data_IF_249353440744
#
_entry.id   IF_249353440744
#
_cell.length_a   1.000
_cell.length_b   1.000
_cell.length_c   1.000
_cell.angle_alpha   90.00
_cell.angle_beta   90.00
_cell.angle_gamma   90.00
#
_symmetry.space_group_name_H-M   'P 1'
#
loop_
_entity.id
_entity.type
_entity.pdbx_description
1 polymer ?
#
# COMPACT_ATOMS: atom_id res chain seq x y z
N UNK A 1 -46.93 44.96 10.56
CA UNK A 1 -46.67 43.97 9.31
C UNK A 1 -46.09 42.30 10.26
N UNK A 2 -46.67 41.61 9.75
CA UNK A 2 -46.57 40.58 10.75
C UNK A 2 -45.52 39.63 10.76
N UNK A 3 -45.14 39.11 11.90
CA UNK A 3 -43.42 38.28 11.93
C UNK A 3 -43.73 36.41 12.07
N UNK A 4 -43.72 35.74 10.91
CA UNK A 4 -44.40 34.67 11.55
C UNK A 4 -43.36 33.58 11.76
N UNK A 5 -43.29 33.42 12.83
CA UNK A 5 -42.10 32.43 13.60
C UNK A 5 -42.79 30.65 13.22
N UNK A 6 -41.66 29.81 12.25
CA UNK A 6 -41.69 28.49 12.15
C UNK A 6 -40.95 27.80 13.15
N UNK A 7 -41.45 27.44 14.19
CA UNK A 7 -40.78 25.80 14.81
C UNK A 7 -41.06 24.53 14.28
N UNK A 8 -40.03 24.21 13.80
CA UNK A 8 -40.18 22.68 13.26
C UNK A 8 -39.09 21.87 14.34
N UNK A 9 -40.18 20.77 14.85
CA UNK A 9 -40.16 19.63 15.61
C UNK A 9 -38.82 18.98 15.69
N UNK A 10 -38.34 18.68 16.60
CA UNK A 10 -37.24 17.82 16.87
C UNK A 10 -38.05 16.37 16.99
N UNK A 11 -37.86 15.45 16.07
CA UNK A 11 -38.05 14.02 16.08
C UNK A 11 -37.28 13.09 15.77
N UNK A 12 -36.37 12.57 17.50
CA UNK A 12 -35.47 11.55 17.45
C UNK A 12 -36.51 10.32 17.43
N UNK A 13 -36.24 9.44 16.33
CA UNK A 13 -36.58 7.64 16.25
C UNK A 13 -35.16 7.24 16.50
N UNK A 14 -34.74 6.55 17.41
CA UNK A 14 -33.79 5.66 17.51
C UNK A 14 -34.13 4.56 17.78
N UNK A 15 -33.84 3.21 16.39
CA UNK A 15 -33.90 2.20 16.40
C UNK A 15 -32.89 1.37 16.58
N UNK A 16 -32.61 0.49 17.76
CA UNK A 16 -31.22 -0.25 18.27
C UNK A 16 -31.35 -1.54 16.81
N UNK A 17 -30.53 -1.74 15.84
CA UNK A 17 -30.39 -2.91 15.57
C UNK A 17 -29.12 -3.53 15.60
N UNK A 18 -29.27 -4.56 16.38
CA UNK A 18 -28.20 -5.55 16.72
C UNK A 18 -27.78 -6.11 15.40
N UNK A 19 -26.81 -6.03 14.37
CA UNK A 19 -26.16 -6.66 13.57
C UNK A 19 -25.34 -7.13 14.24
N UNK A 20 -25.64 -8.74 14.29
CA UNK A 20 -24.15 -9.67 14.69
C UNK A 20 -23.53 -10.17 13.18
N UNK A 21 -22.39 -8.66 12.98
CA UNK A 21 -21.37 -9.28 12.06
C UNK A 21 -20.38 -10.46 12.38
N UNK A 22 -20.66 -11.17 11.53
CA UNK A 22 -19.70 -12.78 11.97
C UNK A 22 -18.00 -11.75 11.43
N UNK A 23 -17.15 -12.54 12.45
CA UNK A 23 -15.79 -11.65 12.07
C UNK A 23 -15.72 -12.66 10.43
N UNK A 24 -15.07 -11.97 9.65
CA UNK A 24 -14.84 -12.32 8.63
C UNK A 24 -13.22 -11.72 8.75
N UNK A 25 -12.63 -12.57 9.13
CA UNK A 25 -10.94 -12.64 8.85
C UNK A 25 -10.57 -12.66 7.41
N UNK A 26 -10.76 -11.76 6.52
CA UNK A 26 -10.28 -11.35 5.09
C UNK A 26 -8.67 -11.20 5.73
N UNK A 27 -7.31 -12.26 5.61
CA UNK A 27 -6.56 -12.59 4.86
C UNK A 27 -6.09 -11.64 4.16
N UNK A 28 -5.66 -10.38 4.57
CA UNK A 28 -5.29 -9.35 3.78
C UNK A 28 -3.99 -9.43 3.44
N UNK A 29 -2.86 -10.50 4.07
CA UNK A 29 -1.55 -10.52 3.94
C UNK A 29 -1.53 -11.53 2.92
N UNK A 30 -2.17 -11.99 2.17
CA UNK A 30 -1.60 -12.59 0.97
C UNK A 30 -1.18 -11.61 -0.36
N UNK A 31 -1.83 -10.60 -0.27
CA UNK A 31 -1.40 -9.43 -1.58
C UNK A 31 -0.43 -9.07 -0.83
N UNK A 32 0.78 -9.12 0.00
CA UNK A 32 1.95 -8.21 0.37
C UNK A 32 2.94 -9.52 -0.62
N UNK A 33 2.46 -11.16 -0.91
CA UNK A 33 3.24 -11.90 -1.28
C UNK A 33 2.62 -12.10 -2.81
N UNK A 34 2.57 -11.23 -3.64
CA UNK A 34 2.87 -12.00 -5.04
C UNK A 34 3.61 -12.94 -5.53
N UNK A 35 3.69 -13.82 -5.98
CA UNK A 35 4.42 -14.11 -6.78
C UNK A 35 3.53 -14.24 -8.50
N UNK A 36 4.90 -13.01 -8.96
CA UNK A 36 5.01 -12.98 -10.40
C UNK A 36 5.28 -14.20 -11.40
N UNK A 37 4.58 -14.72 -12.25
CA UNK A 37 4.76 -15.77 -13.15
C UNK A 37 5.81 -15.20 -14.23
N UNK A 38 7.38 -15.20 -13.84
CA UNK A 38 7.54 -14.70 -15.37
C UNK A 38 8.06 -16.25 -16.10
N UNK A 39 7.12 -15.72 -17.41
CA UNK A 39 7.09 -16.91 -18.48
C UNK A 39 8.89 -16.29 -19.45
N UNK A 40 9.31 -17.09 -19.14
CA UNK A 40 10.70 -16.65 -20.04
C UNK A 40 10.18 -17.39 -21.30
N UNK A 41 10.01 -16.73 -22.47
CA UNK A 41 10.19 -17.08 -23.69
C UNK A 41 11.34 -18.09 -23.88
N UNK A 42 10.98 -19.37 -24.53
CA UNK A 42 12.17 -19.85 -24.78
C UNK A 42 13.31 -19.26 -25.58
N UNK A 43 14.37 -19.18 -25.42
CA UNK A 43 15.40 -18.98 -25.89
C UNK A 43 16.49 -19.54 -25.51
N UNK A 44 17.02 -20.17 -24.53
CA UNK A 44 18.07 -20.86 -24.38
C UNK A 44 17.90 -22.29 -23.38
N UNK A 45 17.61 -23.10 -24.40
CA UNK A 45 17.58 -24.25 -24.52
C UNK A 45 19.00 -24.96 -24.11
N UNK A 46 19.28 -25.01 -23.31
CA UNK A 46 20.49 -25.98 -22.11
C UNK A 46 19.74 -27.32 -22.41
N UNK A 47 20.41 -27.96 -23.82
CA UNK A 47 20.43 -29.52 -23.90
C UNK A 47 21.48 -29.94 -23.16
N UNK A 48 21.16 -30.57 -22.32
CA UNK A 48 21.64 -31.65 -20.77
C UNK A 48 21.39 -33.15 -21.96
N UNK A 49 22.39 -33.47 -22.34
CA UNK A 49 22.15 -35.09 -22.85
C UNK A 49 22.38 -35.64 -21.94
N UNK A 50 20.92 -36.44 -21.80
CA UNK A 50 20.73 -37.83 -20.19
C UNK A 50 20.66 -38.93 -21.48
N UNK A 51 21.81 -40.13 -21.19
CA UNK A 51 21.90 -41.57 -22.01
C UNK A 51 20.67 -41.94 -22.23
N UNK A 52 19.43 -41.87 -21.08
CA UNK A 52 18.94 -42.50 -20.33
C UNK A 52 17.57 -42.23 -21.07
N UNK A 53 17.19 -41.66 -21.72
CA UNK A 53 15.56 -41.50 -22.02
C UNK A 53 14.47 -40.60 -21.84
N UNK A 54 14.87 -39.87 -21.09
CA UNK A 54 13.66 -38.68 -20.37
C UNK A 54 13.95 -37.57 -20.94
N UNK A 55 12.66 -37.49 -21.59
CA UNK A 55 12.87 -35.73 -22.58
C UNK A 55 12.00 -35.20 -21.54
N UNK A 56 12.33 -34.42 -20.33
CA UNK A 56 11.33 -33.90 -19.37
C UNK A 56 11.99 -32.71 -19.03
N UNK A 57 11.93 -32.03 -19.70
CA UNK A 57 12.54 -29.99 -19.07
C UNK A 57 11.46 -29.79 -17.83
N UNK A 58 11.85 -29.37 -16.71
CA UNK A 58 11.27 -29.07 -15.85
C UNK A 58 11.78 -27.50 -15.38
N UNK A 59 10.68 -26.72 -15.53
CA UNK A 59 10.89 -25.03 -15.11
C UNK A 59 10.21 -25.09 -13.02
N UNK A 60 11.01 -24.39 -12.76
CA UNK A 60 11.32 -23.92 -11.39
C UNK A 60 10.69 -22.97 -11.14
N UNK A 61 9.43 -22.72 -10.75
CA UNK A 61 9.23 -21.37 -10.26
C UNK A 61 10.33 -20.79 -9.11
N UNK A 62 10.80 -20.08 -9.99
CA UNK A 62 10.98 -18.36 -8.80
C UNK A 62 10.20 -17.61 -8.40
N UNK A 63 9.67 -17.88 -7.84
CA UNK A 63 8.65 -16.42 -7.05
C UNK A 63 9.40 -16.00 -6.15
N UNK A 64 9.86 -14.95 -6.59
CA UNK A 64 10.50 -13.91 -6.16
C UNK A 64 9.16 -12.64 -4.79
N UNK A 65 9.06 -13.14 -3.86
CA UNK A 65 8.36 -12.36 -2.86
C UNK A 65 9.27 -10.99 -2.54
N UNK A 66 8.61 -10.15 -3.48
CA UNK A 66 9.09 -8.75 -3.15
C UNK A 66 8.66 -8.12 -2.19
N UNK A 67 9.40 -8.43 -0.79
CA UNK A 67 8.77 -8.24 0.77
C UNK A 67 8.79 -6.61 0.26
N UNK A 68 7.37 -6.15 0.03
CA UNK A 68 7.08 -4.31 0.59
C UNK A 68 7.28 -4.15 1.94
N UNK A 69 7.70 -2.57 1.65
CA UNK A 69 7.65 -2.14 3.30
C UNK A 69 6.10 -2.08 4.00
N UNK A 70 5.96 -2.00 5.04
CA UNK A 70 4.65 -1.80 5.35
C UNK A 70 3.94 -0.26 5.16
N UNK A 71 2.99 -0.73 5.16
CA UNK A 71 2.00 0.92 4.97
C UNK A 71 2.26 1.56 6.18
N UNK A 72 2.63 3.32 5.88
CA UNK A 72 3.09 4.26 6.74
C UNK A 72 1.56 4.61 7.69
N UNK A 73 0.68 4.67 6.67
CA UNK A 73 -0.70 5.44 6.89
C UNK A 73 -1.92 4.11 6.89
N UNK A 74 -1.58 3.35 7.15
CA UNK A 74 -2.05 2.25 6.78
C UNK A 74 -3.68 1.84 5.97
N UNK A 75 -2.89 2.69 4.82
CA UNK A 75 -3.63 2.31 3.73
C UNK A 75 -3.31 1.03 2.79
N UNK A 76 -3.22 1.09 1.60
CA UNK A 76 -3.17 -0.42 1.05
C UNK A 76 -2.03 0.47 -0.24
N UNK A 77 -0.66 -0.72 -0.10
CA UNK A 77 0.31 -0.42 -1.39
C UNK A 77 -0.17 -0.82 -2.65
N UNK A 78 0.26 0.63 -3.97
CA UNK A 78 0.36 -0.16 -4.73
C UNK A 78 1.64 -0.06 -5.49
N UNK A 79 2.32 -0.94 -5.76
CA UNK A 79 3.66 -0.41 -6.54
C UNK A 79 3.43 0.28 -8.16
N UNK A 80 3.92 1.20 -8.04
CA UNK A 80 4.32 2.23 -9.16
C UNK A 80 5.50 1.96 -10.27
N UNK A 81 6.52 1.48 -9.80
CA UNK A 81 7.68 0.85 -10.67
C UNK A 81 8.94 1.00 -9.60
N UNK A 82 10.20 1.40 -10.69
CA UNK A 82 11.18 1.48 -10.03
C UNK A 82 12.39 2.36 -10.81
N UNK A 83 13.08 2.84 -10.42
CA UNK A 83 14.48 3.63 -11.06
C UNK A 83 15.99 2.84 -11.05
N UNK A 84 16.39 2.45 -12.06
CA UNK A 84 17.95 2.18 -12.08
C UNK A 84 18.92 3.10 -11.65
N UNK A 85 19.93 3.21 -10.76
CA UNK A 85 21.31 4.51 -10.21
C UNK A 85 22.61 3.03 -10.13
N UNK A 86 23.43 3.47 -10.57
CA UNK A 86 24.58 2.97 -10.14
C UNK A 86 24.79 2.02 -8.96
N UNK A 87 24.35 2.54 -7.50
CA UNK A 87 23.81 1.98 -5.94
C UNK A 87 23.31 1.01 -6.51
N UNK A 88 22.30 0.49 -7.05
CA UNK A 88 20.57 -0.27 -7.25
C UNK A 88 19.61 0.06 -7.78
N UNK A 89 18.55 0.01 -7.10
CA UNK A 89 17.55 0.11 -7.65
C UNK A 89 16.64 1.23 -6.55
N UNK A 90 16.01 2.06 -6.66
CA UNK A 90 14.74 2.59 -5.92
C UNK A 90 13.31 2.21 -6.26
N UNK A 91 12.56 1.65 -5.55
CA UNK A 91 11.51 0.87 -5.69
C UNK A 91 10.43 2.15 -5.02
N UNK A 92 9.63 2.45 -6.22
CA UNK A 92 8.34 3.75 -5.47
C UNK A 92 7.01 2.55 -5.71
N UNK A 93 6.15 3.37 -4.33
CA UNK A 93 4.95 2.68 -3.89
C UNK A 93 4.16 3.75 -4.18
N UNK A 94 2.91 3.93 -4.15
CA UNK A 94 1.56 4.76 -3.52
C UNK A 94 0.75 3.78 -2.11
N UNK A 95 0.88 4.72 -1.54
CA UNK A 95 -0.43 3.92 -0.19
C UNK A 95 -1.47 4.58 -0.32
N UNK A 96 -2.61 3.81 -0.73
CA UNK A 96 -3.60 4.55 -1.42
C UNK A 96 -4.80 4.18 -0.13
N UNK A 97 -5.38 5.67 0.52
CA UNK A 97 -6.28 5.66 1.80
C UNK A 97 -7.46 5.25 1.46
N UNK A 98 -8.40 4.96 2.48
CA UNK A 98 -10.00 4.32 1.99
C UNK A 98 -10.49 5.80 0.95
N UNK A 99 -11.48 5.43 0.42
CA UNK A 99 -12.38 6.34 0.12
C UNK A 99 -13.10 7.31 0.99
N UNK A 100 -12.84 7.94 1.41
CA UNK A 100 -13.75 9.22 2.56
C UNK A 100 -14.36 10.03 2.08
N UNK A 101 -15.51 9.99 2.43
CA UNK A 101 -16.73 11.51 1.58
C UNK A 101 -16.43 11.73 0.57
N UNK A 102 -16.27 10.87 -0.09
CA UNK A 102 -15.49 10.77 -1.56
C UNK A 102 -14.28 11.73 -1.83
N UNK A 103 -13.40 11.52 -1.12
CA UNK A 103 -11.86 12.25 -1.12
C UNK A 103 -11.33 10.52 -1.11
N UNK A 104 -10.35 10.89 -2.36
CA UNK A 104 -9.06 9.45 -2.33
C UNK A 104 -8.05 10.30 -1.93
N UNK A 105 -7.29 9.68 -1.02
CA UNK A 105 -5.71 10.07 -1.14
C UNK A 105 -4.50 8.92 -0.76
N UNK A 106 -3.55 9.90 -1.72
CA UNK A 106 -2.68 8.92 -2.03
C UNK A 106 -0.98 9.40 -1.46
N UNK A 107 -0.59 9.16 -0.78
CA UNK A 107 1.00 9.08 -0.66
C UNK A 107 2.00 8.61 -1.40
N UNK A 108 3.11 9.01 -1.66
CA UNK A 108 4.10 8.77 -2.44
C UNK A 108 5.09 7.81 -1.59
N UNK A 109 5.61 6.44 -1.60
CA UNK A 109 6.47 6.36 -1.01
C UNK A 109 7.57 5.89 -1.66
N UNK A 110 8.82 6.00 -0.94
CA UNK A 110 9.97 4.43 -1.60
C UNK A 110 10.62 3.19 -0.38
N UNK A 111 11.65 3.00 -1.25
CA UNK A 111 11.91 1.74 0.77
C UNK A 111 13.39 2.47 0.68
N UNK A 112 13.74 2.08 1.84
CA UNK A 112 14.96 2.45 2.33
C UNK A 112 16.18 0.83 2.36
N UNK A 113 17.26 1.04 2.32
CA UNK A 113 18.17 -0.15 2.78
C UNK A 113 17.67 -1.08 3.37
N UNK A 114 16.91 -1.24 4.30
CA UNK A 114 15.80 -1.87 5.39
C UNK A 114 14.66 -2.54 4.34
N UNK A 115 14.50 -2.26 3.46
CA UNK A 115 12.79 -2.35 3.17
C UNK A 115 11.51 -2.16 3.78
N UNK A 116 12.29 -0.64 4.84
CA UNK A 116 11.27 -0.39 5.14
C UNK A 116 10.42 1.37 4.17
N UNK A 117 8.98 1.35 4.65
CA UNK A 117 8.95 2.29 3.66
C UNK A 117 9.15 3.96 4.40
N UNK A 118 9.28 4.66 3.57
CA UNK A 118 9.55 6.01 3.71
C UNK A 118 8.71 7.08 2.68
N UNK A 119 8.50 8.12 3.16
CA UNK A 119 7.55 8.95 2.32
C UNK A 119 8.75 9.82 1.08
N UNK A 120 8.22 9.43 0.17
CA UNK A 120 9.27 10.28 -1.01
C UNK A 120 8.29 11.60 -1.82
N UNK A 121 8.80 12.56 -1.02
CA UNK A 121 8.32 13.97 -1.55
C UNK A 121 8.57 13.92 -2.73
N UNK A 122 7.55 15.06 -3.99
CA UNK A 122 8.26 15.40 -5.19
C UNK A 122 7.63 17.06 -5.35
N UNK A 123 8.40 18.14 -5.73
CA UNK A 123 8.20 19.06 -6.37
C UNK A 123 6.88 19.96 -7.06
N UNK A 124 6.37 18.60 -7.69
CA UNK A 124 5.10 18.92 -8.15
C UNK A 124 3.74 19.11 -7.31
N UNK A 125 2.92 19.90 -7.47
CA UNK A 125 2.18 20.22 -6.87
C UNK A 125 0.51 19.96 -7.23
N UNK A 126 0.58 19.27 -9.05
CA UNK A 126 -0.95 18.39 -9.22
C UNK A 126 0.07 16.91 -9.92
N UNK A 127 -0.88 16.31 -9.86
CA UNK A 127 -1.05 14.93 -10.26
C UNK A 127 -2.30 14.93 -11.05
N UNK A 128 -2.10 14.60 -12.20
CA UNK A 128 -3.26 14.69 -13.45
C UNK A 128 -3.62 13.08 -13.37
N UNK A 129 -5.49 12.12 -13.11
CA UNK A 129 -5.21 10.95 -13.11
C UNK A 129 -6.76 10.90 -14.15
N UNK A 130 -7.15 9.49 -14.20
CA UNK A 130 -8.21 9.45 -14.67
C UNK A 130 -8.92 8.67 -14.35
N UNK A 131 -10.41 9.10 -13.46
CA UNK A 131 -11.27 8.17 -13.26
C UNK A 131 -11.92 7.55 -13.92
N UNK A 132 -12.68 6.15 -13.80
CA UNK A 132 -13.58 5.32 -14.74
C UNK A 132 -14.88 4.35 -13.39
N UNK A 133 -15.65 4.04 -13.76
CA UNK A 133 -16.44 3.28 -13.33
C UNK A 133 -16.87 1.74 -13.55
N UNK A 134 -15.97 1.16 -12.91
CA UNK A 134 -16.08 -0.40 -13.23
C UNK A 134 -17.43 -1.04 -12.96
N UNK A 135 -18.58 -0.47 -12.52
CA UNK A 135 -19.77 -1.14 -12.20
C UNK A 135 -20.77 -0.88 -13.50
N UNK A 136 -19.81 0.14 -14.93
CA UNK A 136 -20.75 0.65 -16.11
C UNK A 136 -20.07 0.08 -17.57
N UNK A 137 -20.32 -0.45 -18.13
CA UNK A 137 -19.65 -0.57 -19.32
C UNK A 137 -19.19 0.53 -19.89
N UNK A 138 -20.25 1.63 -20.47
CA UNK A 138 -20.75 2.57 -21.45
C UNK A 138 -19.79 3.80 -20.78
N UNK A 139 -19.03 4.07 -19.05
CA UNK A 139 -18.50 4.99 -18.51
C UNK A 139 -17.24 5.34 -19.21
N UNK A 140 -17.42 6.91 -19.31
CA UNK A 140 -16.42 7.82 -20.01
C UNK A 140 -15.53 7.95 -18.98
N UNK A 141 -14.05 7.46 -19.10
CA UNK A 141 -12.74 7.92 -18.07
C UNK A 141 -13.14 9.40 -17.85
N UNK A 142 -13.28 10.08 -16.52
CA UNK A 142 -13.16 11.67 -16.40
C UNK A 142 -11.55 11.70 -15.80
N UNK A 143 -11.18 12.94 -16.40
CA UNK A 143 -10.30 13.58 -15.96
C UNK A 143 -10.10 13.99 -14.15
N UNK A 144 -9.24 14.05 -13.32
CA UNK A 144 -9.24 14.55 -11.95
C UNK A 144 -7.76 14.94 -11.57
N UNK A 145 -7.61 15.99 -10.74
CA UNK A 145 -6.31 16.14 -9.98
C UNK A 145 -6.46 16.14 -8.99
N UNK A 146 -5.08 15.47 -8.75
CA UNK A 146 -4.66 14.91 -7.38
C UNK A 146 -3.86 16.50 -6.68
N UNK A 147 -4.18 17.34 -6.18
CA UNK A 147 -3.53 17.96 -5.69
C UNK A 147 -2.51 18.02 -4.24
N UNK A 148 -1.40 18.34 -4.04
CA UNK A 148 -0.32 18.47 -2.76
C UNK A 148 -1.31 19.10 -1.74
N UNK A 149 -1.06 17.97 -0.41
CA UNK A 149 -1.08 18.80 1.00
C UNK A 149 -0.09 19.82 1.15
N UNK A 150 -0.46 21.24 1.99
CA UNK A 150 0.64 21.81 2.44
C UNK A 150 1.89 22.91 1.17
N UNK A 151 2.82 23.42 1.12
CA UNK A 151 3.50 24.48 0.36
C UNK A 151 4.72 23.60 0.07
N UNK A 152 5.36 23.68 -0.74
CA UNK A 152 6.71 22.97 -1.08
C UNK A 152 6.95 21.14 -1.59
N UNK A 153 7.87 20.77 -1.76
CA UNK A 153 8.33 18.85 -1.98
C UNK A 153 6.70 18.31 -1.15
N UNK A 154 6.22 17.69 -1.53
CA UNK A 154 5.00 17.06 -1.29
C UNK A 154 5.07 15.22 -1.22
N UNK A 155 4.53 14.61 -0.50
CA UNK A 155 4.55 12.84 -0.55
C UNK A 155 2.74 12.77 -0.66
N UNK A 156 1.33 13.75 0.07
CA UNK A 156 0.47 13.43 0.28
C UNK A 156 -0.16 14.43 -0.79
N UNK A 157 -0.91 13.60 -1.82
CA UNK A 157 -1.79 14.08 -3.10
C UNK A 157 -3.52 13.69 -2.30
N UNK A 158 -4.21 14.88 -2.56
CA UNK A 158 -5.48 14.13 -2.38
C UNK A 158 -6.29 14.85 -3.43
N UNK A 159 -7.37 14.23 -4.03
CA UNK A 159 -8.59 14.50 -4.66
C UNK A 159 -10.29 14.24 -4.33
N UNK A 160 -10.84 14.74 -5.34
CA UNK A 160 -12.56 14.55 -4.76
C UNK A 160 -13.02 13.99 -6.14
N UNK A 161 -13.51 12.79 -5.62
CA UNK A 161 -14.08 11.89 -6.72
C UNK A 161 -15.45 12.88 -7.42
N UNK A 162 -15.20 12.58 -8.22
CA UNK A 162 -17.05 13.73 -9.53
C UNK A 162 -18.40 13.10 -8.86
N UNK A 163 -18.96 13.91 -8.57
CA UNK A 163 -20.29 13.47 -8.18
C UNK A 163 -20.89 12.42 -9.36
N UNK A 164 -20.87 12.54 -10.36
CA UNK A 164 -21.51 11.21 -11.27
C UNK A 164 -20.66 9.95 -11.08
N UNK A 165 -19.68 9.89 -10.46
CA UNK A 165 -19.20 8.78 -10.28
C UNK A 165 -19.32 8.17 -8.52
N UNK A 166 -19.45 8.95 -7.90
CA UNK A 166 -19.73 8.71 -6.51
C UNK A 166 -21.10 7.76 -6.13
N UNK A 167 -21.92 6.90 -7.49
CA UNK A 167 -22.82 5.67 -6.90
C UNK A 167 -21.94 4.76 -7.54
N UNK A 168 -20.93 4.53 -8.01
CA UNK A 168 -20.36 3.70 -8.67
C UNK A 168 -19.79 2.84 -7.38
N UNK A 169 -19.94 1.35 -7.41
CA UNK A 169 -19.41 0.22 -5.93
C UNK A 169 -17.79 0.14 -6.33
N UNK A 170 -17.50 0.64 -6.98
CA UNK A 170 -15.92 0.37 -7.86
C UNK A 170 -15.37 1.38 -8.22
N UNK A 171 -14.03 1.90 -8.30
CA UNK A 171 -13.43 3.15 -8.78
C UNK A 171 -12.25 2.37 -9.78
N UNK A 172 -12.00 2.82 -10.80
CA UNK A 172 -10.80 2.34 -11.65
C UNK A 172 -9.82 3.81 -11.50
N UNK A 173 -8.92 4.44 -11.07
CA UNK A 173 -8.25 5.15 -11.07
C UNK A 173 -6.46 4.75 -12.15
N UNK A 174 -6.46 5.66 -12.79
CA UNK A 174 -5.38 5.39 -13.59
C UNK A 174 -4.24 7.20 -13.70
N UNK A 175 -2.95 6.87 -13.39
CA UNK A 175 -2.43 7.66 -13.23
C UNK A 175 -1.39 7.70 -14.63
N UNK A 176 -1.43 8.47 -15.54
CA UNK A 176 -0.50 8.36 -17.17
C UNK A 176 0.54 8.57 -16.73
N UNK A 177 1.07 9.84 -15.79
CA UNK A 177 1.94 9.79 -15.91
C UNK A 177 2.99 10.40 -14.63
N UNK A 178 3.76 10.07 -13.74
CA UNK A 178 4.30 10.91 -12.53
C UNK A 178 5.85 10.50 -12.46
N UNK A 179 6.66 11.65 -12.14
CA UNK A 179 8.10 11.81 -12.36
C UNK A 179 8.43 11.48 -10.89
N UNK A 180 9.04 10.22 -10.76
CA UNK A 180 9.29 9.97 -9.75
C UNK A 180 11.33 9.28 -10.02
N UNK A 181 12.08 9.73 -9.47
CA UNK A 181 13.24 9.30 -9.16
C UNK A 181 13.85 10.29 -10.44
N UNK A 182 13.36 11.17 -11.18
CA UNK A 182 13.62 12.05 -12.47
C UNK A 182 13.11 11.21 -13.82
N UNK A 183 12.34 9.92 -13.52
CA UNK A 183 11.99 8.98 -14.31
C UNK A 183 10.46 9.16 -15.03
N UNK A 184 10.07 8.65 -15.63
CA UNK A 184 8.40 8.93 -16.08
C UNK A 184 7.89 7.56 -15.33
N UNK A 185 6.71 7.52 -14.94
CA UNK A 185 5.89 6.29 -14.10
C UNK A 185 4.59 6.37 -14.59
N UNK A 186 3.75 5.23 -14.08
CA UNK A 186 2.54 5.18 -14.76
C UNK A 186 2.09 4.30 -13.62
N UNK A 187 0.61 4.55 -13.18
CA UNK A 187 0.71 2.88 -12.11
C UNK A 187 -0.91 3.33 -12.35
N UNK A 188 -1.92 2.70 -11.81
CA UNK A 188 -3.26 2.71 -11.65
C UNK A 188 -3.51 1.40 -10.33
N UNK A 189 -4.69 1.87 -9.69
CA UNK A 189 -5.45 1.21 -8.30
C UNK A 189 -7.15 1.36 -8.66
N UNK A 190 -7.62 0.43 -7.71
CA UNK A 190 -8.91 0.52 -7.56
C UNK A 190 -9.23 1.19 -6.45
N UNK A 191 -10.79 1.64 -5.95
CA UNK A 191 -11.00 1.86 -4.71
C UNK A 191 -12.35 1.55 -4.82
N UNK A 192 -12.91 0.91 -3.85
CA UNK A 192 -14.05 0.90 -3.42
C UNK A 192 -14.98 2.34 -2.53
N UNK A 193 -16.11 2.25 -3.41
CA UNK A 193 -16.97 3.46 -2.49
C UNK A 193 -17.79 2.78 -1.46
N UNK A 194 -18.30 1.73 -1.32
CA UNK A 194 -19.22 0.79 -0.94
C UNK A 194 -18.93 0.62 1.21
N UNK A 195 -17.43 0.55 1.44
CA UNK A 195 -17.22 0.43 2.41
C UNK A 195 -16.71 1.12 3.46
N UNK A 196 -17.15 1.93 3.84
CA UNK A 196 -16.88 2.79 5.05
C UNK A 196 -16.47 2.35 6.12
N UNK A 197 -15.36 2.28 6.37
CA UNK A 197 -14.18 2.12 7.77
C UNK A 197 -14.25 0.87 8.48
N UNK A 198 -15.17 -0.24 8.04
CA UNK A 198 -15.35 -0.70 9.49
C UNK A 198 -14.25 -1.65 9.96
N UNK A 199 -13.00 -1.57 9.51
CA UNK A 199 -11.92 -2.13 9.05
C UNK A 199 -10.17 -1.23 9.70
N UNK A 200 -10.65 -0.46 10.53
CA UNK A 200 -9.18 0.60 10.87
C UNK A 200 -9.66 0.07 12.55
N UNK A 201 -8.63 -0.96 12.65
CA UNK A 201 -8.01 -1.17 14.26
C UNK A 201 -8.58 -1.87 14.90
N UNK A 202 -8.57 -3.25 15.11
CA UNK A 202 -8.32 -4.67 15.88
C UNK A 202 -6.89 -4.68 16.07
N UNK A 203 -6.47 -3.76 16.60
CA UNK A 203 -4.98 -3.96 17.09
C UNK A 203 -5.16 -5.31 18.08
N UNK A 204 -4.44 -6.60 16.96
CA UNK A 204 -4.60 -7.68 18.12
C UNK A 204 -3.54 -7.47 18.96
N UNK A 205 -4.62 -7.11 19.96
CA UNK A 205 -3.83 -7.89 21.56
C UNK A 205 -3.34 -8.87 21.70
N UNK A 206 -2.03 -9.23 21.92
CA UNK A 206 -1.33 -10.50 21.94
C UNK A 206 -1.95 -10.99 23.06
N UNK A 207 -2.60 -12.28 22.90
CA UNK A 207 -2.83 -13.17 24.04
C UNK A 207 -1.88 -13.31 25.08
N UNK A 208 -2.63 -12.74 26.27
CA UNK A 208 -1.47 -12.45 27.77
C UNK A 208 -1.13 -13.81 27.87
N UNK A 209 0.13 -13.97 27.24
CA UNK A 209 0.23 -15.12 27.72
C UNK A 209 0.79 -15.45 29.46
N UNK A 210 -0.44 -16.08 29.93
CA UNK A 210 -0.05 -16.35 31.64
C UNK A 210 0.23 -18.01 31.42
N UNK A 211 2.16 -17.66 31.40
CA UNK A 211 2.91 -18.91 31.34
C UNK A 211 3.44 -17.96 32.63
N UNK A 212 3.55 -18.60 34.30
CA UNK A 212 3.84 -18.27 35.23
C UNK A 212 5.46 -19.36 35.53
N UNK A 213 6.28 -18.92 35.50
CA UNK A 213 7.57 -19.57 36.54
C UNK A 213 8.50 -20.67 35.86
N UNK A 214 9.53 -19.71 35.16
CA UNK A 214 10.61 -21.02 35.62
C UNK A 214 11.84 -19.98 35.85
N UNK A 215 12.27 -20.08 36.96
CA UNK A 215 13.34 -20.07 37.71
C UNK A 215 14.45 -20.51 36.75
N UNK A 216 15.38 -19.75 36.35
CA UNK A 216 16.72 -19.95 36.17
C UNK A 216 17.85 -19.20 36.09
N UNK A 217 18.37 -19.63 37.83
CA UNK A 217 19.35 -19.20 38.18
C UNK A 217 20.60 -19.13 37.47
N UNK A 218 21.22 -18.66 36.96
CA UNK A 218 22.15 -19.04 36.07
C UNK A 218 23.45 -18.53 35.27
N UNK A 219 24.42 -18.04 36.70
CA UNK A 219 25.41 -17.94 36.88
C UNK A 219 26.14 -16.95 35.75
N UNK A 220 26.95 -15.83 36.40
CA UNK A 220 27.88 -14.90 35.67
C UNK A 220 29.09 -15.42 34.96
N UNK A 221 29.32 -14.59 33.89
CA UNK A 221 30.62 -14.60 33.32
C UNK A 221 31.16 -13.87 33.03
N UNK A 222 31.95 -12.68 33.58
CA UNK A 222 32.18 -11.90 33.93
C UNK A 222 33.60 -11.78 32.64
N UNK A 223 33.65 -11.27 31.40
CA UNK A 223 34.46 -11.26 30.26
C UNK A 223 35.36 -10.45 30.16
N UNK A 224 36.57 -9.81 30.01
CA UNK A 224 37.04 -8.26 30.37
C UNK A 224 37.02 -7.95 28.96
N UNK A 225 37.21 -6.48 29.36
CA UNK A 225 37.21 -4.96 28.65
C UNK A 225 38.43 -5.53 27.75
N UNK A 226 38.65 -4.97 26.38
CA UNK A 226 39.71 -4.81 25.25
C UNK A 226 39.79 -3.49 24.88
N UNK A 227 41.00 -3.39 24.89
CA UNK A 227 41.78 -2.02 24.94
C UNK A 227 41.52 -1.07 23.57
N UNK A 228 40.85 0.39 23.96
CA UNK A 228 41.19 1.58 22.39
C UNK A 228 42.63 1.22 22.38
N UNK A 229 42.83 1.27 21.23
CA UNK A 229 43.99 2.02 20.30
C UNK A 229 43.79 3.14 20.46
N UNK A 230 44.12 3.95 21.18
CA UNK A 230 45.03 5.01 21.09
C UNK A 230 46.07 5.18 20.04
N UNK A 231 46.24 6.78 18.90
CA UNK A 231 47.41 6.92 18.12
C UNK A 231 47.59 6.26 16.95
N UNK A 232 47.83 6.74 15.88
CA UNK A 232 49.07 8.36 15.67
C UNK A 232 49.16 8.87 14.56
N UNK A 233 49.23 9.99 14.34
CA UNK A 233 49.79 10.82 13.67
C UNK A 233 49.50 10.50 12.28
N UNK A 234 48.89 11.71 11.07
CA UNK A 234 50.01 12.73 10.50
C UNK A 234 48.83 14.15 10.40
#
# INVERSE_FOLDING_TARGET
MKRIAWSYLLGTLLLCGCNQSAPTTGDMNADFDHNHRHQHGTGHDHEHDHDDGFAGGHSHEHGHGHRHGKPLHGGRLVSIGHSHHAEGATHYHAEIMPLVDGRVTIHLLTENDAGESVAFPIEVAEITAYVDRLDREDSLATEIVFTAEGDGPASEFVTTVPETHRDSAELSIVVPKVKLGGERQNFSFTVSTGEQASNAGSEATPPASSDPDATQEGAAEEGPAADEPTSNDE
#
